data_IF_624580997935
#
_entry.id   IF_624580997935
#
_cell.length_a   1.000
_cell.length_b   1.000
_cell.length_c   1.000
_cell.angle_alpha   90.00
_cell.angle_beta   90.00
_cell.angle_gamma   90.00
#
_symmetry.space_group_name_H-M   'P 1'
#
loop_
_entity.id
_entity.type
_entity.pdbx_description
1 polymer ?
#
# COMPACT_ATOMS: atom_id res chain seq x y z
N UNK A 1 22.12 6.63 -29.78
CA UNK A 1 22.31 6.61 -28.39
C UNK A 1 23.41 5.61 -27.98
N UNK A 2 23.51 5.61 -27.16
CA UNK A 2 25.03 3.86 -26.70
C UNK A 2 23.83 3.37 -25.90
N UNK A 3 24.00 1.79 -26.26
CA UNK A 3 22.93 1.15 -25.45
C UNK A 3 23.83 0.62 -23.95
N UNK A 4 22.91 1.09 -22.97
CA UNK A 4 23.57 0.45 -21.24
C UNK A 4 23.13 -0.91 -21.10
N UNK A 5 24.19 -2.05 -20.71
CA UNK A 5 24.04 -3.25 -20.30
C UNK A 5 23.73 -3.34 -18.54
N UNK A 6 23.16 -3.55 -17.80
CA UNK A 6 22.68 -3.87 -16.76
C UNK A 6 23.41 -4.90 -16.31
N UNK A 7 23.89 -4.75 -15.49
CA UNK A 7 23.97 -7.01 -14.27
C UNK A 7 23.29 -7.97 -14.59
N UNK A 8 23.66 -8.88 -14.68
CA UNK A 8 23.08 -10.38 -14.52
C UNK A 8 22.29 -10.04 -13.50
N UNK A 9 20.37 -10.45 -13.16
CA UNK A 9 19.73 -10.71 -12.31
C UNK A 9 19.41 -9.06 -11.71
N UNK A 10 19.49 -7.91 -12.41
CA UNK A 10 19.16 -6.71 -11.76
C UNK A 10 17.89 -6.84 -11.90
N UNK A 11 17.06 -6.32 -10.52
CA UNK A 11 15.67 -6.33 -10.41
C UNK A 11 15.07 -4.93 -10.55
N UNK A 12 14.60 -4.80 -12.26
CA UNK A 12 13.42 -4.22 -12.38
C UNK A 12 12.05 -4.06 -11.66
N UNK A 13 11.87 -3.31 -10.73
CA UNK A 13 10.52 -3.09 -10.21
C UNK A 13 10.17 -1.88 -10.16
N UNK A 14 8.70 -1.86 -9.27
CA UNK A 14 8.11 -0.69 -9.02
C UNK A 14 8.05 -0.57 -6.96
N UNK A 15 7.56 0.84 -6.82
CA UNK A 15 7.71 0.87 -5.33
C UNK A 15 5.97 1.30 -4.87
N UNK A 16 5.42 1.02 -4.16
CA UNK A 16 4.24 1.97 -3.24
C UNK A 16 4.16 1.70 -1.86
N UNK A 17 3.74 2.59 -1.34
CA UNK A 17 3.45 2.50 0.47
C UNK A 17 1.76 2.54 0.87
N UNK A 18 1.58 1.64 1.79
CA UNK A 18 0.38 1.16 1.67
C UNK A 18 -0.39 2.50 1.92
N UNK A 19 -0.46 3.57 2.75
CA UNK A 19 -1.61 4.56 2.73
C UNK A 19 -2.30 5.00 1.70
N UNK A 20 -0.90 5.22 0.92
CA UNK A 20 -1.11 5.80 -0.92
C UNK A 20 -2.02 5.27 -1.76
N UNK A 21 -2.20 3.88 -1.39
CA UNK A 21 -3.07 2.59 -2.57
C UNK A 21 -3.65 1.95 -2.17
N UNK A 22 -3.71 1.59 -0.92
CA UNK A 22 -4.46 0.59 -0.11
C UNK A 22 -6.18 0.64 -0.56
N UNK A 23 -6.51 2.20 0.15
CA UNK A 23 -7.81 2.26 0.61
C UNK A 23 -8.51 1.54 1.66
N UNK A 24 -9.55 1.56 1.74
CA UNK A 24 -10.03 0.39 2.50
C UNK A 24 -9.92 0.76 4.26
N UNK A 25 -9.95 1.77 4.34
CA UNK A 25 -8.94 2.56 5.83
C UNK A 25 -9.42 2.80 6.82
N UNK A 26 -11.11 1.43 6.94
CA UNK A 26 -11.80 1.15 8.32
C UNK A 26 -12.41 0.25 8.11
N UNK A 27 -11.77 -0.55 6.86
CA UNK A 27 -12.33 -2.18 6.64
C UNK A 27 -11.61 -3.12 7.57
N UNK A 28 -11.95 -4.12 7.85
CA UNK A 28 -11.58 -5.32 8.49
C UNK A 28 -10.62 -5.41 9.65
N UNK A 29 -11.13 -4.71 10.14
CA UNK A 29 -10.15 -4.44 11.69
C UNK A 29 -9.15 -3.66 11.81
N UNK A 30 -8.79 -2.53 10.54
CA UNK A 30 -7.80 -1.48 10.63
C UNK A 30 -8.44 -0.96 11.50
N UNK A 31 -6.60 -0.49 12.63
CA UNK A 31 -7.41 0.98 13.38
C UNK A 31 -6.72 2.31 12.66
N UNK A 32 -6.62 3.20 13.65
CA UNK A 32 -6.49 4.50 12.51
C UNK A 32 -4.62 4.78 12.94
N UNK A 33 -4.48 5.27 11.48
CA UNK A 33 -2.88 5.67 11.61
C UNK A 33 -2.65 7.23 12.44
N UNK A 34 -1.61 7.98 12.01
CA UNK A 34 -1.60 9.20 12.17
C UNK A 34 -1.77 9.68 11.25
N UNK A 35 -1.95 9.14 9.70
CA UNK A 35 -2.04 9.44 8.24
C UNK A 35 -3.83 9.84 8.25
N UNK A 36 -4.14 8.45 8.92
CA UNK A 36 -5.75 8.78 8.71
C UNK A 36 -5.89 10.16 9.25
N UNK A 37 -5.87 10.47 10.62
CA UNK A 37 -5.89 11.33 11.68
C UNK A 37 -5.65 12.98 10.96
N UNK A 38 -4.53 12.75 10.48
CA UNK A 38 -3.66 13.97 9.76
C UNK A 38 -4.84 14.10 8.35
N UNK A 39 -5.28 13.38 7.64
CA UNK A 39 -5.82 13.77 6.63
C UNK A 39 -7.56 14.27 6.96
N UNK A 40 -8.24 13.89 7.49
CA UNK A 40 -9.52 13.99 8.18
C UNK A 40 -9.48 15.62 9.31
N UNK A 41 -8.44 16.08 9.42
CA UNK A 41 -7.90 17.30 10.03
C UNK A 41 -8.07 18.71 8.84
N UNK A 42 -8.90 19.80 9.35
CA UNK A 42 -9.20 20.56 8.05
C UNK A 42 -7.83 21.14 7.88
N UNK A 43 -8.16 21.70 6.40
CA UNK A 43 -6.27 22.12 5.82
C UNK A 43 -5.33 21.52 5.72
N UNK A 44 -4.92 20.19 6.07
CA UNK A 44 -3.83 19.71 6.37
C UNK A 44 -3.33 19.15 4.82
N UNK A 45 -4.38 18.50 4.44
CA UNK A 45 -4.25 18.09 2.69
C UNK A 45 -4.72 19.11 1.52
N UNK A 46 -3.98 19.15 0.83
CA UNK A 46 -4.36 19.85 0.04
C UNK A 46 -6.07 19.21 -1.02
N UNK A 47 -6.33 20.62 -1.12
CA UNK A 47 -8.27 20.01 -1.69
C UNK A 47 -9.15 18.74 -0.21
N UNK A 48 -8.47 18.73 1.06
CA UNK A 48 -9.28 17.91 1.79
C UNK A 48 -8.95 16.30 1.31
N UNK A 49 -8.31 15.93 0.70
CA UNK A 49 -7.93 14.62 -0.13
C UNK A 49 -7.49 13.58 1.11
N UNK A 50 -8.33 12.74 0.87
CA UNK A 50 -8.09 11.47 2.32
C UNK A 50 -7.61 10.23 1.98
N UNK A 51 -6.41 9.50 2.37
CA UNK A 51 -6.15 7.71 1.74
C UNK A 51 -7.39 6.88 2.12
N UNK A 52 -9.17 7.16 2.27
CA UNK A 52 -10.06 6.29 2.36
C UNK A 52 -10.26 5.53 1.25
N UNK A 53 -10.01 5.98 0.66
CA UNK A 53 -10.09 5.06 -1.32
C UNK A 53 -8.86 4.89 -1.71
N UNK A 54 -7.99 5.76 -2.22
CA UNK A 54 -6.95 5.42 -2.40
C UNK A 54 -6.53 5.23 -3.83
N UNK A 55 -6.22 4.06 -4.25
CA UNK A 55 -6.44 3.35 -5.11
C UNK A 55 -6.90 2.25 -5.59
N UNK A 56 -7.46 1.96 -4.42
CA UNK A 56 -8.46 0.82 -4.04
C UNK A 56 -7.85 -0.73 -3.93
N UNK A 57 -6.59 -0.55 -4.01
CA UNK A 57 -5.42 -1.58 -4.03
C UNK A 57 -5.71 -2.80 -3.33
N UNK A 58 -6.65 -2.34 -1.73
CA UNK A 58 -7.08 -3.70 -0.78
C UNK A 58 -7.78 -3.93 -1.42
N UNK A 59 -9.06 -3.97 -2.53
CA UNK A 59 -9.44 -4.88 -3.33
C UNK A 59 -9.73 -5.45 -4.42
N UNK A 60 -8.53 -4.12 -4.82
CA UNK A 60 -7.94 -4.72 -6.48
C UNK A 60 -6.46 -5.30 -6.44
N UNK A 61 -5.55 -5.77 -5.66
CA UNK A 61 -4.49 -6.24 -5.77
C UNK A 61 -4.20 -7.29 -6.59
N UNK A 62 -5.43 -8.12 -6.80
CA UNK A 62 -4.81 -9.23 -8.15
C UNK A 62 -4.91 -8.85 -9.21
N UNK A 63 -5.37 -7.56 -9.41
CA UNK A 63 -5.57 -6.81 -11.08
C UNK A 63 -4.37 -5.97 -11.32
N UNK A 64 -3.74 -5.36 -9.93
CA UNK A 64 -2.15 -4.39 -10.27
C UNK A 64 -1.06 -5.39 -9.91
N UNK A 65 -1.04 -6.66 -9.68
CA UNK A 65 -0.10 -7.72 -9.43
C UNK A 65 -0.11 -7.94 -10.99
N UNK A 66 -1.39 -7.94 -11.92
CA UNK A 66 -1.48 -8.62 -12.68
C UNK A 66 -1.12 -7.93 -13.95
N UNK A 67 -0.86 -6.25 -13.86
CA UNK A 67 -0.43 -5.33 -14.58
C UNK A 67 1.22 -5.47 -14.28
N UNK A 68 1.62 -5.72 -12.90
CA UNK A 68 3.09 -5.49 -12.94
C UNK A 68 3.94 -6.54 -13.64
N UNK A 69 2.84 -7.71 -14.16
CA UNK A 69 3.64 -9.27 -14.32
C UNK A 69 3.57 -8.40 -16.19
N UNK A 70 2.57 -7.82 -16.29
CA UNK A 70 2.32 -7.36 -18.02
C UNK A 70 3.09 -6.69 -18.31
N UNK A 71 3.78 -5.41 -17.33
CA UNK A 71 4.94 -4.66 -17.78
C UNK A 71 6.41 -5.36 -17.69
N UNK A 72 6.12 -6.87 -17.16
CA UNK A 72 7.49 -7.61 -16.84
C UNK A 72 8.13 -7.08 -15.86
N UNK A 73 7.61 -6.61 -14.48
CA UNK A 73 8.40 -6.47 -13.57
C UNK A 73 9.04 -7.66 -12.70
N UNK A 74 10.63 -7.40 -11.89
CA UNK A 74 10.85 -8.92 -11.68
C UNK A 74 10.90 -8.62 -10.01
N UNK A 75 10.40 -7.13 -9.33
CA UNK A 75 10.48 -7.20 -8.21
C UNK A 75 9.10 -6.03 -7.81
N UNK A 76 8.70 -6.03 -6.90
CA UNK A 76 7.59 -4.88 -6.38
C UNK A 76 7.85 -4.58 -4.60
N UNK A 77 8.39 -3.69 -4.64
CA UNK A 77 8.21 -3.29 -3.03
C UNK A 77 7.25 -2.41 -2.26
N UNK A 78 6.72 -2.94 -1.63
CA UNK A 78 5.42 -2.31 -0.82
C UNK A 78 5.69 -2.60 0.59
N UNK A 79 4.77 -1.68 1.35
CA UNK A 79 5.02 -1.35 2.62
C UNK A 79 3.41 -1.93 3.48
N UNK A 80 3.63 -2.88 4.49
CA UNK A 80 2.33 -3.53 5.49
C UNK A 80 2.01 -1.96 6.20
N UNK A 81 0.94 -2.39 6.59
CA UNK A 81 -0.10 -1.03 7.08
C UNK A 81 0.58 -1.68 9.07
N UNK A 82 1.22 -1.06 9.30
CA UNK A 82 1.06 -1.86 10.75
C UNK A 82 -0.26 -1.58 11.76
N UNK A 83 -1.00 -0.23 11.73
CA UNK A 83 -2.52 -0.75 12.03
C UNK A 83 -3.51 -1.63 11.22
N UNK A 84 -3.01 -1.74 10.18
CA UNK A 84 -3.48 -3.28 9.95
C UNK A 84 -3.41 -4.63 10.56
N UNK A 85 -1.72 -4.46 10.96
CA UNK A 85 -1.29 -5.46 11.88
C UNK A 85 -1.77 -5.90 13.24
N UNK A 86 -1.63 -4.41 13.74
CA UNK A 86 -2.14 -4.09 15.28
C UNK A 86 -2.68 -2.90 15.52
N UNK A 87 -4.29 -3.42 15.37
CA UNK A 87 -4.69 -2.03 15.64
C UNK A 87 -4.83 -1.16 15.96
N UNK A 88 -4.39 -1.05 17.46
CA UNK A 88 -3.83 -0.29 18.53
C UNK A 88 -2.20 -0.22 18.61
N UNK A 89 -1.95 -0.06 17.40
CA UNK A 89 -0.10 -0.34 17.84
C UNK A 89 0.42 -1.23 18.37
N UNK A 90 0.03 -2.38 18.68
CA UNK A 90 0.37 -3.70 19.46
C UNK A 90 -0.51 -4.46 20.44
N UNK A 91 0.12 -5.56 20.92
CA UNK A 91 -1.41 -6.46 21.30
C UNK A 91 -1.83 -7.66 20.43
N UNK A 92 -3.48 -7.57 20.09
CA UNK A 92 -4.18 -8.61 19.40
C UNK A 92 -3.45 -8.27 18.27
N UNK A 93 -3.48 -9.34 17.52
CA UNK A 93 -3.40 -9.29 15.87
C UNK A 93 -4.83 -9.45 15.60
N UNK A 94 -4.65 -8.23 14.26
CA UNK A 94 -6.01 -8.49 13.63
C UNK A 94 -5.41 -9.35 12.34
N UNK A 95 -5.99 -10.84 12.31
CA UNK A 95 -5.83 -11.66 11.49
C UNK A 95 -6.47 -11.53 10.24
N UNK A 96 -7.13 -10.53 9.85
CA UNK A 96 -8.13 -9.79 8.21
C UNK A 96 -7.16 -9.33 7.36
N UNK A 97 -6.04 -8.56 8.45
CA UNK A 97 -4.66 -7.73 8.28
C UNK A 97 -3.77 -8.70 7.82
N UNK A 98 -3.53 -9.67 8.48
CA UNK A 98 -2.39 -10.72 7.92
C UNK A 98 -2.64 -11.56 6.52
N UNK A 99 -3.87 -11.63 6.46
CA UNK A 99 -4.34 -12.21 5.35
C UNK A 99 -4.22 -11.50 4.31
N UNK A 100 -4.52 -10.34 4.21
CA UNK A 100 -4.30 -9.52 2.70
C UNK A 100 -3.06 -9.52 2.31
N UNK A 101 -1.75 -9.52 3.40
CA UNK A 101 -0.14 -9.26 3.06
C UNK A 101 -0.04 -10.94 2.21
N UNK A 102 -0.81 -11.79 2.71
CA UNK A 102 -0.34 -13.80 2.89
C UNK A 102 -0.94 -14.08 1.52
#
# INVERSE_FOLDING_TARGET
MPTVTFPPGFLWGCATASYQIEGAWNEDGKGESIWDRYAHTPDHIRNGDTGDDACDHYHRYKEDVALMKELGLKSYRFSISWPRVFPTGKGKLNQPGIDFYS
#
